data_IF_528354438326
#
_entry.id   IF_528354438326
#
_cell.length_a   1.000
_cell.length_b   1.000
_cell.length_c   1.000
_cell.angle_alpha   90.00
_cell.angle_beta   90.00
_cell.angle_gamma   90.00
#
_symmetry.space_group_name_H-M   'P 1'
#
loop_
_entity.id
_entity.type
_entity.pdbx_description
1 polymer ?
#
# COMPACT_ATOMS: atom_id res chain seq x y z
N UNK A 1 -3.31 2.90 -19.11
CA UNK A 1 -2.77 4.11 -19.30
C UNK A 1 -2.58 4.57 -21.16
N UNK A 2 -3.31 4.75 -21.80
CA UNK A 2 -3.63 4.37 -22.61
C UNK A 2 -3.02 5.57 -23.51
N UNK A 3 -2.39 6.47 -22.76
CA UNK A 3 -1.66 7.68 -23.31
C UNK A 3 -0.50 7.43 -24.57
N UNK A 4 -0.82 8.09 -25.47
CA UNK A 4 0.56 8.14 -26.70
C UNK A 4 1.55 9.40 -25.94
N UNK A 5 2.39 9.11 -25.83
CA UNK A 5 3.97 9.32 -25.30
C UNK A 5 4.80 9.91 -26.23
N UNK A 6 5.11 11.21 -26.33
CA UNK A 6 6.39 11.95 -27.48
C UNK A 6 7.31 12.42 -26.15
N UNK A 7 8.80 12.28 -27.34
CA UNK A 7 9.82 12.80 -26.60
C UNK A 7 9.65 14.88 -26.46
N UNK A 8 10.14 15.40 -25.58
CA UNK A 8 10.45 16.56 -24.89
C UNK A 8 11.08 17.63 -26.17
N UNK A 9 10.01 18.64 -26.77
CA UNK A 9 10.73 19.61 -27.66
C UNK A 9 11.57 20.19 -26.90
N UNK A 10 12.67 20.64 -27.41
CA UNK A 10 13.78 21.71 -27.25
C UNK A 10 13.10 22.78 -26.66
N UNK A 11 11.83 23.35 -26.78
CA UNK A 11 11.24 24.49 -26.41
C UNK A 11 10.39 23.90 -24.58
N UNK A 12 10.74 23.06 -24.72
CA UNK A 12 9.85 22.61 -23.37
C UNK A 12 11.05 21.99 -22.24
N UNK A 13 12.16 21.76 -22.85
CA UNK A 13 13.33 21.39 -22.46
C UNK A 13 14.04 22.73 -21.68
N UNK A 14 14.04 23.81 -22.76
CA UNK A 14 14.50 25.04 -21.96
C UNK A 14 13.79 25.87 -21.28
N UNK A 15 12.01 25.37 -21.19
CA UNK A 15 11.40 25.75 -20.25
C UNK A 15 11.51 25.19 -18.80
N UNK A 16 11.64 23.71 -18.66
CA UNK A 16 11.92 22.98 -17.86
C UNK A 16 13.24 23.36 -16.84
N UNK A 17 14.25 23.65 -17.84
CA UNK A 17 15.41 24.43 -17.35
C UNK A 17 15.29 25.78 -16.51
N UNK A 18 14.49 26.35 -17.16
CA UNK A 18 14.14 28.15 -16.46
C UNK A 18 13.46 27.99 -15.07
N UNK A 19 12.65 26.55 -15.04
CA UNK A 19 11.84 26.31 -13.92
C UNK A 19 12.96 25.41 -12.66
N UNK A 20 14.13 25.52 -12.93
CA UNK A 20 14.61 24.55 -11.99
C UNK A 20 14.84 23.36 -12.06
N UNK A 21 14.30 22.35 -13.41
CA UNK A 21 14.26 21.33 -13.40
C UNK A 21 15.15 20.71 -13.63
N UNK A 22 16.27 19.73 -13.28
CA UNK A 22 17.18 19.09 -14.10
C UNK A 22 17.43 17.60 -14.62
N UNK A 23 17.43 17.16 -15.51
CA UNK A 23 17.53 15.16 -15.73
C UNK A 23 18.90 15.43 -16.22
N UNK A 24 19.26 13.69 -15.78
CA UNK A 24 20.56 13.42 -16.19
C UNK A 24 20.47 12.94 -17.54
N UNK A 25 19.27 12.58 -18.40
CA UNK A 25 19.23 12.58 -20.28
C UNK A 25 17.90 13.37 -20.34
N UNK A 26 17.94 14.25 -20.95
CA UNK A 26 16.99 14.66 -21.56
C UNK A 26 15.66 13.65 -22.27
N UNK A 27 16.63 12.53 -23.15
CA UNK A 27 16.17 11.89 -24.17
C UNK A 27 15.35 10.67 -23.44
N UNK A 28 15.30 10.34 -22.52
CA UNK A 28 15.02 9.50 -21.61
C UNK A 28 13.16 10.02 -20.77
N UNK A 29 13.36 11.33 -21.11
CA UNK A 29 12.11 11.91 -20.93
C UNK A 29 10.95 11.66 -21.10
N UNK A 30 9.66 11.40 -21.65
CA UNK A 30 8.91 11.67 -22.47
C UNK A 30 7.58 11.78 -22.11
N UNK A 31 6.31 12.86 -22.85
CA UNK A 31 5.41 13.61 -21.97
C UNK A 31 3.99 13.29 -23.12
N UNK A 32 2.74 13.28 -22.50
CA UNK A 32 1.42 13.05 -22.90
C UNK A 32 1.16 13.89 -23.81
N UNK A 33 0.74 13.74 -24.93
CA UNK A 33 -0.09 15.12 -25.65
C UNK A 33 -0.70 15.85 -24.54
N UNK A 34 -0.51 17.15 -24.64
CA UNK A 34 -1.20 18.51 -23.78
C UNK A 34 -0.59 18.19 -22.32
N UNK A 35 0.97 17.49 -22.58
CA UNK A 35 1.72 18.31 -21.52
C UNK A 35 2.06 19.89 -21.74
N UNK A 36 2.08 20.38 -20.49
CA UNK A 36 2.40 22.14 -20.32
C UNK A 36 3.72 21.96 -18.87
N UNK A 37 4.69 22.41 -19.54
CA UNK A 37 6.47 21.98 -18.83
C UNK A 37 5.86 23.30 -18.17
N UNK A 38 4.87 24.30 -17.67
CA UNK A 38 4.92 25.42 -16.66
C UNK A 38 4.18 24.83 -15.11
N UNK A 39 3.97 23.58 -15.28
CA UNK A 39 3.84 22.71 -14.53
C UNK A 39 4.95 21.48 -13.47
N UNK A 40 5.76 21.58 -14.13
CA UNK A 40 7.04 21.17 -13.58
C UNK A 40 7.46 22.39 -12.94
N UNK A 41 8.09 21.98 -12.08
CA UNK A 41 8.89 22.99 -11.21
C UNK A 41 9.99 22.36 -10.39
N UNK A 42 11.35 22.60 -10.05
CA UNK A 42 12.12 21.74 -9.20
C UNK A 42 12.42 20.31 -9.01
N UNK A 43 11.92 19.72 -9.88
CA UNK A 43 11.63 18.85 -10.14
C UNK A 43 13.22 18.21 -10.94
N UNK A 44 13.84 17.07 -10.15
CA UNK A 44 15.07 16.23 -11.27
C UNK A 44 14.48 15.32 -10.98
N UNK A 45 15.16 14.83 -12.42
CA UNK A 45 14.57 12.80 -13.32
C UNK A 45 15.84 12.91 -13.41
N UNK A 46 15.89 11.11 -13.50
CA UNK A 46 16.73 10.35 -14.05
C UNK A 46 16.09 9.33 -14.25
N UNK A 47 16.99 8.19 -15.45
CA UNK A 47 16.29 6.84 -16.26
C UNK A 47 15.04 7.37 -16.52
N UNK A 48 14.33 6.52 -17.36
CA UNK A 48 13.04 6.61 -17.91
C UNK A 48 12.37 7.31 -16.87
N UNK A 49 11.39 8.60 -17.52
CA UNK A 49 10.18 9.16 -17.39
C UNK A 49 9.11 9.42 -18.51
N UNK A 50 7.99 9.20 -17.62
CA UNK A 50 6.95 9.43 -18.45
C UNK A 50 5.93 10.46 -17.57
N UNK A 51 5.11 11.04 -18.19
CA UNK A 51 5.00 12.33 -17.45
C UNK A 51 3.52 12.87 -18.03
N UNK A 52 2.44 12.91 -17.74
CA UNK A 52 0.87 13.09 -18.39
C UNK A 52 1.03 14.65 -18.30
N UNK A 53 -0.06 15.32 -19.00
CA UNK A 53 -1.00 16.01 -18.99
C UNK A 53 -1.49 16.62 -17.44
N UNK A 54 -1.34 17.84 -16.87
CA UNK A 54 -1.61 18.46 -15.92
C UNK A 54 -2.79 19.55 -16.02
N UNK A 55 -4.11 19.36 -15.73
CA UNK A 55 -5.34 20.27 -16.10
C UNK A 55 -6.03 20.35 -14.41
N UNK A 56 -6.02 19.72 -14.19
CA UNK A 56 -6.90 19.70 -12.90
C UNK A 56 -6.35 20.38 -11.33
N UNK A 57 -7.32 20.86 -10.48
CA UNK A 57 -7.17 21.92 -9.67
C UNK A 57 -7.77 20.95 -8.42
N UNK A 58 -6.80 20.61 -7.49
CA UNK A 58 -7.65 20.12 -6.14
C UNK A 58 -7.66 21.31 -4.93
N UNK A 59 -9.22 20.77 -4.55
CA UNK A 59 -9.21 21.48 -3.48
C UNK A 59 -8.53 20.41 -2.38
N UNK A 60 -8.04 21.40 -0.73
CA UNK A 60 -7.34 21.24 -0.21
C UNK A 60 -8.31 21.70 1.20
N UNK A 61 -8.05 21.27 2.61
CA UNK A 61 -8.98 21.23 3.58
C UNK A 61 -8.61 23.17 3.75
N UNK A 62 -9.94 23.89 4.37
CA UNK A 62 -9.52 25.29 4.48
C UNK A 62 -9.48 26.28 3.50
N UNK A 63 -10.03 25.39 2.04
CA UNK A 63 -10.50 25.83 0.53
C UNK A 63 -9.38 26.49 0.11
N UNK A 64 -7.93 25.74 0.35
CA UNK A 64 -6.56 26.27 -1.07
C UNK A 64 -6.85 25.31 -2.20
N UNK A 65 -6.56 25.74 -2.64
CA UNK A 65 -5.96 25.15 -3.93
C UNK A 65 -4.75 25.00 -4.18
N UNK A 66 -4.65 23.47 -5.15
CA UNK A 66 -3.20 23.48 -5.76
C UNK A 66 -3.78 22.81 -7.52
N UNK A 67 -2.70 23.49 -7.81
CA UNK A 67 -2.76 22.84 -9.62
C UNK A 67 -2.08 21.04 -9.64
N UNK A 68 -2.54 20.72 -10.27
CA UNK A 68 -1.63 19.53 -11.12
C UNK A 68 -0.45 19.90 -11.63
N UNK A 69 0.59 18.77 -10.80
CA UNK A 69 2.02 19.02 -11.48
C UNK A 69 3.26 18.85 -10.29
N UNK A 70 3.93 18.66 -10.91
CA UNK A 70 5.48 18.10 -10.04
C UNK A 70 6.42 19.60 -9.26
N UNK A 71 6.17 19.45 -8.28
CA UNK A 71 6.94 20.43 -7.58
C UNK A 71 8.08 20.08 -6.39
N UNK A 72 8.88 20.04 -6.49
CA UNK A 72 10.23 20.25 -5.36
C UNK A 72 10.35 18.16 -5.18
N UNK A 73 10.02 17.15 -6.35
CA UNK A 73 10.43 16.48 -6.45
C UNK A 73 11.81 15.56 -7.02
N UNK A 74 11.83 14.49 -6.72
CA UNK A 74 12.98 13.68 -6.87
C UNK A 74 12.31 12.85 -8.00
N UNK A 75 12.74 12.11 -9.23
CA UNK A 75 11.64 11.03 -10.03
C UNK A 75 12.91 10.16 -10.01
N UNK A 76 13.11 8.61 -10.31
CA UNK A 76 14.02 8.09 -10.89
C UNK A 76 12.77 6.47 -11.41
N UNK A 77 13.24 6.16 -13.22
CA UNK A 77 11.98 5.35 -13.40
C UNK A 77 10.50 5.75 -13.00
N UNK A 78 10.16 6.34 -13.28
CA UNK A 78 8.57 7.04 -12.85
C UNK A 78 7.85 7.26 -14.23
N UNK A 79 6.40 6.89 -14.46
CA UNK A 79 5.82 7.23 -14.73
C UNK A 79 4.54 8.15 -14.08
N UNK A 80 3.75 8.96 -14.39
CA UNK A 80 2.68 9.70 -14.08
C UNK A 80 1.70 10.34 -14.43
N UNK A 81 0.76 9.98 -14.28
CA UNK A 81 -0.13 9.44 -14.96
C UNK A 81 -1.10 11.16 -14.82
N UNK A 82 -2.17 11.23 -16.19
CA UNK A 82 -2.43 12.55 -16.40
C UNK A 82 -3.43 13.27 -14.58
N UNK A 83 -3.53 14.37 -14.55
CA UNK A 83 -3.83 15.10 -13.41
C UNK A 83 -3.38 15.00 -12.01
N UNK A 84 -1.91 14.41 -11.95
CA UNK A 84 -1.26 13.88 -10.80
C UNK A 84 -0.78 15.10 -9.82
N UNK A 85 -0.70 15.40 -8.80
CA UNK A 85 -0.23 16.38 -8.13
C UNK A 85 1.01 15.94 -7.29
N UNK A 86 2.37 16.14 -7.16
CA UNK A 86 3.06 15.47 -6.76
C UNK A 86 4.24 16.84 -6.06
N UNK A 87 4.19 17.17 -4.82
CA UNK A 87 4.66 18.17 -4.09
C UNK A 87 5.29 17.57 -3.01
N UNK A 88 6.97 18.54 -2.70
CA UNK A 88 7.89 17.94 -1.51
C UNK A 88 8.23 16.86 -1.25
N UNK A 89 8.30 15.99 -2.56
CA UNK A 89 9.19 14.42 -2.08
C UNK A 89 10.57 15.08 -1.57
N UNK A 90 10.77 14.57 -0.11
CA UNK A 90 12.12 14.78 0.58
C UNK A 90 13.34 14.39 0.02
N UNK A 91 13.10 12.38 -0.37
CA UNK A 91 13.83 12.42 -0.54
C UNK A 91 13.47 11.66 -2.71
N UNK A 92 12.97 11.02 -2.18
CA UNK A 92 12.54 10.40 -3.81
C UNK A 92 11.51 9.30 -3.99
N UNK A 93 11.25 9.52 -5.06
CA UNK A 93 10.08 8.58 -5.96
C UNK A 93 10.97 7.70 -6.88
N UNK A 94 10.74 6.87 -6.76
CA UNK A 94 11.83 5.51 -7.72
C UNK A 94 10.64 3.86 -8.34
N UNK A 95 10.96 3.85 -9.47
CA UNK A 95 10.32 2.41 -9.95
C UNK A 95 8.86 2.22 -9.84
N UNK A 96 8.40 3.35 -10.34
CA UNK A 96 6.52 3.35 -9.71
C UNK A 96 5.73 3.50 -11.13
N UNK A 97 4.81 3.19 -10.87
CA UNK A 97 3.92 3.55 -12.24
C UNK A 97 2.35 4.65 -11.27
N UNK A 98 2.34 5.47 -11.15
CA UNK A 98 1.48 6.62 -10.70
C UNK A 98 0.33 7.11 -11.68
N UNK A 99 -1.18 6.43 -11.03
CA UNK A 99 -2.46 6.72 -11.68
C UNK A 99 -2.70 7.92 -12.12
N UNK A 100 -3.38 8.03 -12.35
CA UNK A 100 -4.24 9.57 -12.98
C UNK A 100 -4.94 10.21 -11.59
N UNK A 101 -5.22 11.50 -11.68
CA UNK A 101 -5.24 12.05 -10.45
C UNK A 101 -5.16 11.87 -9.19
N UNK A 102 -3.63 11.33 -8.94
CA UNK A 102 -3.43 10.83 -7.88
C UNK A 102 -2.67 12.26 -7.03
N UNK A 103 -2.62 12.55 -5.76
CA UNK A 103 -2.27 13.35 -4.78
C UNK A 103 -1.39 12.90 -3.86
N UNK A 104 0.28 13.21 -4.32
CA UNK A 104 1.21 12.68 -3.11
C UNK A 104 1.96 13.91 -3.00
N UNK A 105 2.08 14.13 -1.39
CA UNK A 105 2.74 15.53 -1.00
C UNK A 105 3.29 15.06 0.92
N UNK A 106 4.20 16.12 0.77
CA UNK A 106 4.89 15.79 1.80
C UNK A 106 5.41 14.47 2.60
N UNK A 107 5.98 13.82 1.25
CA UNK A 107 6.97 12.08 1.57
C UNK A 107 7.67 11.93 1.42
N UNK A 108 8.81 10.88 2.61
CA UNK A 108 10.09 10.67 2.59
C UNK A 108 10.74 9.94 1.33
N UNK A 109 9.99 8.89 0.83
CA UNK A 109 10.68 7.95 -0.01
C UNK A 109 9.19 7.11 -0.34
N UNK A 110 9.35 6.61 -1.83
CA UNK A 110 8.27 5.94 -2.46
C UNK A 110 9.39 4.99 -3.36
N UNK A 111 9.72 3.55 -2.81
CA UNK A 111 10.76 3.08 -3.68
C UNK A 111 9.88 1.91 -3.90
N UNK A 112 10.47 1.13 -5.31
CA UNK A 112 10.02 -0.20 -5.35
C UNK A 112 11.79 -0.58 -5.49
N UNK A 113 12.40 -1.70 -5.19
CA UNK A 113 13.92 -1.89 -5.16
C UNK A 113 13.66 -3.59 -5.03
N UNK A 114 13.99 -3.88 -6.25
CA UNK A 114 14.24 -5.12 -6.87
C UNK A 114 12.60 -5.87 -7.54
N UNK A 115 12.41 -6.90 -7.70
CA UNK A 115 11.31 -7.57 -7.97
C UNK A 115 10.40 -8.72 -6.60
N UNK A 116 9.27 -8.37 -6.41
CA UNK A 116 8.50 -7.92 -5.35
C UNK A 116 7.22 -8.52 -5.88
N UNK A 117 6.82 -9.26 -4.57
CA UNK A 117 5.65 -10.23 -4.68
C UNK A 117 4.09 -9.09 -4.29
N UNK A 118 4.91 -7.75 -3.56
CA UNK A 118 3.98 -6.96 -2.57
C UNK A 118 3.35 -7.51 -1.43
N UNK A 119 3.88 -8.09 -0.43
CA UNK A 119 3.76 -9.16 0.51
C UNK A 119 2.97 -10.01 0.38
N UNK A 120 2.39 -10.52 -1.37
CA UNK A 120 1.94 -11.88 -1.72
C UNK A 120 2.84 -12.83 -1.22
N UNK A 121 2.74 -13.70 -0.67
CA UNK A 121 3.34 -15.08 -0.48
C UNK A 121 4.06 -15.25 0.57
N UNK A 122 4.14 -13.83 0.89
CA UNK A 122 4.29 -13.92 2.83
C UNK A 122 3.97 -15.62 3.43
N UNK A 123 4.58 -15.76 4.14
CA UNK A 123 3.78 -16.76 5.00
C UNK A 123 3.81 -16.29 6.45
N UNK A 124 2.64 -16.64 6.88
CA UNK A 124 2.57 -16.42 8.31
C UNK A 124 1.84 -17.56 9.57
N UNK A 125 2.55 -17.38 10.69
CA UNK A 125 2.13 -18.54 11.37
C UNK A 125 1.43 -18.47 12.50
N UNK A 126 -0.08 -19.16 12.26
CA UNK A 126 -1.46 -18.83 12.52
C UNK A 126 -1.40 -20.21 13.53
N UNK A 127 -2.15 -19.80 14.52
CA UNK A 127 -2.48 -20.99 15.69
C UNK A 127 -1.26 -21.45 16.58
N UNK A 128 -0.41 -21.09 16.04
CA UNK A 128 0.80 -21.64 16.71
C UNK A 128 2.07 -20.32 16.73
N UNK A 129 2.53 -19.86 17.53
CA UNK A 129 3.94 -18.54 17.56
C UNK A 129 5.01 -19.63 16.99
N UNK A 130 5.06 -20.66 17.17
CA UNK A 130 6.72 -21.86 17.42
C UNK A 130 6.72 -21.96 15.82
N UNK A 131 5.51 -21.93 14.78
CA UNK A 131 5.00 -22.13 13.49
C UNK A 131 4.39 -23.68 13.44
N UNK A 132 4.70 -24.08 11.99
CA UNK A 132 3.89 -25.43 11.74
C UNK A 132 2.43 -25.71 11.20
N UNK A 133 2.12 -24.14 10.97
CA UNK A 133 0.78 -23.95 10.39
C UNK A 133 0.62 -22.74 9.61
N UNK A 134 1.86 -22.62 8.66
CA UNK A 134 2.05 -21.33 7.99
C UNK A 134 1.30 -21.29 6.74
N UNK A 135 0.64 -20.21 6.33
CA UNK A 135 -0.32 -19.24 5.22
C UNK A 135 0.51 -18.55 4.57
N UNK A 136 0.44 -19.05 3.52
CA UNK A 136 0.97 -17.56 2.96
C UNK A 136 -0.50 -17.02 2.27
N UNK A 137 0.09 -15.89 2.48
CA UNK A 137 -1.44 -14.22 2.10
C UNK A 137 -1.22 -14.22 0.97
N UNK A 138 -2.30 -13.77 -0.02
CA UNK A 138 -2.09 -12.87 -1.22
C UNK A 138 -3.65 -12.35 -1.35
N UNK A 139 -3.62 -11.66 -2.40
CA UNK A 139 -5.02 -10.37 -2.64
C UNK A 139 -6.01 -11.57 -2.31
N UNK A 140 -6.39 -12.42 -2.61
CA UNK A 140 -6.95 -13.13 -2.51
C UNK A 140 -7.56 -14.37 -1.79
N UNK A 141 -7.12 -13.93 -0.25
CA UNK A 141 -6.85 -14.99 0.45
C UNK A 141 -8.15 -14.53 1.39
N UNK A 142 -9.35 -16.12 0.85
CA UNK A 142 -10.32 -16.41 2.22
C UNK A 142 -10.16 -17.03 3.12
N UNK A 143 -11.28 -16.37 4.37
CA UNK A 143 -10.99 -17.21 5.27
C UNK A 143 -11.52 -18.73 5.09
N UNK A 144 -12.26 -19.11 4.23
CA UNK A 144 -12.31 -20.48 4.09
C UNK A 144 -10.76 -21.45 3.49
N UNK A 145 -10.70 -20.52 2.79
CA UNK A 145 -8.97 -21.12 2.12
C UNK A 145 -8.18 -21.29 3.50
N UNK A 146 -7.92 -20.09 4.36
CA UNK A 146 -6.72 -20.08 4.96
C UNK A 146 -7.40 -21.43 6.09
N UNK A 147 -8.59 -21.15 6.24
CA UNK A 147 -9.16 -22.64 7.51
C UNK A 147 -8.72 -24.09 7.09
N UNK A 148 -8.74 -24.20 5.99
CA UNK A 148 -8.40 -25.14 5.14
C UNK A 148 -7.05 -25.91 5.16
N UNK A 149 -6.50 -24.51 4.72
CA UNK A 149 -4.73 -24.64 4.91
C UNK A 149 -4.41 -25.13 6.28
N UNK A 150 -4.15 -24.13 7.22
CA UNK A 150 -4.28 -24.06 8.68
C UNK A 150 -5.15 -25.68 9.51
N UNK A 151 -5.86 -26.35 9.49
CA UNK A 151 -6.60 -27.34 9.89
C UNK A 151 -6.64 -28.76 8.90
N UNK A 152 -6.59 -28.67 7.63
CA UNK A 152 -6.42 -29.84 6.83
C UNK A 152 -5.05 -30.20 6.77
N UNK A 153 -4.02 -30.21 7.39
CA UNK A 153 -2.68 -30.54 7.71
C UNK A 153 -2.63 -32.22 7.22
N UNK A 154 -3.54 -32.56 7.68
CA UNK A 154 -3.71 -34.58 7.27
C UNK A 154 -3.94 -35.01 6.17
N UNK A 155 -3.98 -33.73 4.79
CA UNK A 155 -4.12 -33.75 3.57
C UNK A 155 -3.18 -33.20 2.65
N UNK A 156 -1.59 -33.61 2.82
CA UNK A 156 -0.47 -33.03 2.69
C UNK A 156 -0.48 -32.52 0.82
N UNK A 157 -1.51 -33.67 0.09
CA UNK A 157 -1.53 -33.36 -1.32
C UNK A 157 -2.37 -31.77 -1.56
N UNK A 158 -3.51 -32.23 -0.93
CA UNK A 158 -4.37 -31.09 -0.94
C UNK A 158 -3.77 -29.25 -0.42
N UNK A 159 -2.94 -29.56 0.43
CA UNK A 159 -2.02 -28.55 0.72
C UNK A 159 -1.05 -28.17 0.07
N UNK A 160 -0.02 -28.78 -0.69
CA UNK A 160 0.29 -28.99 -2.12
C UNK A 160 -0.07 -27.82 -3.05
N UNK A 161 -1.37 -28.54 -3.48
CA UNK A 161 -1.76 -27.88 -4.66
C UNK A 161 -2.37 -26.56 -4.44
N UNK A 162 -3.01 -25.95 -3.10
CA UNK A 162 -3.28 -24.52 -2.46
C UNK A 162 -1.71 -23.76 -2.48
N UNK A 163 -0.67 -24.22 -2.09
CA UNK A 163 0.09 -23.73 -1.81
C UNK A 163 1.20 -23.37 -3.39
N UNK A 164 0.83 -24.19 -4.16
CA UNK A 164 1.40 -24.12 -5.95
C UNK A 164 0.41 -23.20 -6.83
N UNK A 165 -1.05 -23.24 -6.50
CA UNK A 165 -2.32 -22.24 -7.01
C UNK A 165 -1.11 -20.60 -6.59
N UNK A 166 -1.51 -20.68 -5.31
CA UNK A 166 -0.58 -19.39 -4.46
C UNK A 166 0.43 -18.75 -5.03
N UNK A 167 1.45 -19.43 -5.12
CA UNK A 167 2.58 -19.29 -6.06
C UNK A 167 2.77 -18.97 -7.52
N UNK A 168 1.42 -19.72 -8.13
CA UNK A 168 1.36 -19.14 -9.53
C UNK A 168 0.98 -17.79 -9.78
N UNK A 169 -0.04 -17.42 -8.61
CA UNK A 169 -0.40 -16.09 -8.63
C UNK A 169 0.58 -15.11 -8.06
N UNK A 170 1.48 -15.57 -6.75
CA UNK A 170 2.68 -14.47 -6.46
C UNK A 170 3.38 -14.37 -7.50
N UNK A 171 3.91 -15.17 -8.51
CA UNK A 171 3.73 -14.91 -10.04
C UNK A 171 4.08 -14.22 -10.66
N UNK A 172 2.69 -14.06 -10.99
CA UNK A 172 1.66 -13.04 -11.89
C UNK A 172 1.74 -11.79 -11.63
N UNK A 173 1.80 -11.83 -9.96
CA UNK A 173 1.87 -10.32 -9.27
C UNK A 173 3.43 -9.66 -9.00
N UNK A 174 4.66 -10.57 -9.41
CA UNK A 174 5.79 -9.67 -8.89
C UNK A 174 6.05 -9.15 -10.20
N UNK A 175 6.81 -8.17 -9.72
CA UNK A 175 7.25 -7.27 -10.42
C UNK A 175 8.33 -6.28 -9.59
N UNK A 176 9.89 -5.32 -10.70
CA UNK A 176 10.46 -4.52 -9.92
C UNK A 176 9.79 -3.12 -9.95
N UNK A 177 8.45 -3.06 -10.59
CA UNK A 177 8.17 -1.65 -10.73
C UNK A 177 6.58 -1.69 -9.94
N UNK A 178 6.63 -0.66 -9.17
CA UNK A 178 5.31 -0.26 -8.23
C UNK A 178 4.15 -0.03 -8.30
N UNK A 179 3.17 0.33 -8.25
CA UNK A 179 1.70 0.65 -8.62
C UNK A 179 1.10 1.68 -7.75
N UNK A 180 0.89 2.19 -7.94
CA UNK A 180 -0.11 3.40 -7.26
C UNK A 180 -1.19 3.84 -7.93
N UNK A 181 -2.46 3.49 -7.68
CA UNK A 181 -3.79 3.73 -8.36
C UNK A 181 -4.00 4.90 -8.96
N UNK A 182 -5.23 4.97 -9.55
CA UNK A 182 -5.83 6.21 -9.62
C UNK A 182 -6.63 7.18 -8.32
N UNK A 183 -6.73 8.31 -8.35
CA UNK A 183 -7.44 9.49 -7.31
C UNK A 183 -6.74 8.77 -5.85
N UNK A 184 -5.89 8.71 -6.03
CA UNK A 184 -5.18 8.67 -4.46
C UNK A 184 -4.48 9.42 -3.86
N UNK A 185 -4.76 9.38 -2.09
CA UNK A 185 -3.78 10.37 -2.10
C UNK A 185 -2.72 10.05 -1.28
N UNK A 186 -1.61 10.34 -1.00
CA UNK A 186 -0.71 9.94 -0.19
C UNK A 186 -0.01 11.69 0.85
N UNK A 187 -0.25 11.70 1.79
CA UNK A 187 0.35 12.89 2.45
C UNK A 187 0.94 12.79 3.62
N UNK A 188 1.93 13.53 4.09
CA UNK A 188 2.88 13.42 5.18
C UNK A 188 3.39 11.98 5.71
N UNK A 189 3.84 10.97 4.83
CA UNK A 189 3.84 9.83 4.21
C UNK A 189 5.53 9.65 4.91
N UNK A 190 6.02 9.01 5.90
CA UNK A 190 7.64 8.64 6.07
C UNK A 190 7.90 7.58 4.82
N UNK A 191 8.11 6.26 5.05
CA UNK A 191 9.34 5.57 4.13
C UNK A 191 7.99 4.73 3.71
N UNK A 192 7.73 4.27 2.49
CA UNK A 192 7.03 3.39 1.48
C UNK A 192 7.91 2.44 0.87
N UNK A 193 7.99 1.70 0.97
CA UNK A 193 8.97 0.82 0.06
C UNK A 193 8.04 -1.10 -0.11
N UNK A 194 8.68 -1.21 -1.71
CA UNK A 194 7.91 -2.50 -2.25
C UNK A 194 6.26 -2.48 -1.95
N UNK A 195 5.37 -1.61 -2.02
CA UNK A 195 4.01 -1.45 -1.84
C UNK A 195 3.31 -1.05 -2.93
N UNK A 196 2.49 -2.10 -2.84
CA UNK A 196 1.26 -1.61 -4.00
C UNK A 196 -0.16 -1.29 -3.64
N UNK A 197 -0.49 -0.33 -4.38
CA UNK A 197 -1.60 0.63 -3.63
C UNK A 197 -2.69 0.98 -4.79
N UNK A 198 -4.07 0.14 -4.34
CA UNK A 198 -5.18 0.21 -5.24
C UNK A 198 -6.03 1.71 -5.20
N UNK A 199 -6.73 1.79 -6.27
CA UNK A 199 -7.22 3.15 -6.44
C UNK A 199 -8.07 3.84 -5.07
N UNK A 200 -8.09 5.12 -5.26
CA UNK A 200 -8.59 5.80 -4.40
C UNK A 200 -8.27 5.31 -2.85
N UNK A 201 -7.25 4.89 -2.84
CA UNK A 201 -6.59 4.66 -1.32
C UNK A 201 -6.20 6.00 -0.83
N UNK A 202 -6.32 6.28 0.77
CA UNK A 202 -6.14 7.70 1.49
C UNK A 202 -5.23 6.98 2.63
N UNK A 203 -3.59 7.40 1.91
CA UNK A 203 -2.26 7.25 3.63
C UNK A 203 -2.44 8.91 3.70
N UNK A 204 -2.25 8.91 5.36
CA UNK A 204 -2.07 10.59 5.59
C UNK A 204 -1.08 9.74 7.12
N UNK A 205 -0.47 10.48 7.00
CA UNK A 205 0.94 10.51 8.29
C UNK A 205 1.48 9.19 8.45
N UNK A 206 1.53 8.00 7.62
CA UNK A 206 1.59 6.42 7.93
C UNK A 206 3.60 6.89 8.16
N UNK A 207 4.04 6.09 9.18
CA UNK A 207 5.65 6.44 9.43
C UNK A 207 6.06 5.10 8.62
N UNK A 208 5.77 4.01 8.15
CA UNK A 208 6.41 2.93 7.38
C UNK A 208 5.65 1.94 7.08
N UNK A 209 5.51 2.23 5.84
CA UNK A 209 4.95 0.38 4.91
C UNK A 209 5.93 0.38 4.10
N UNK A 210 5.91 -1.71 4.46
CA UNK A 210 6.62 -2.45 3.49
C UNK A 210 6.89 -3.90 3.16
N UNK A 211 6.96 -4.04 1.95
CA UNK A 211 6.38 -5.29 1.33
C UNK A 211 4.89 -5.45 1.25
N UNK A 212 3.85 -4.84 0.59
CA UNK A 212 2.57 -4.73 1.05
C UNK A 212 1.24 -4.59 -0.59
N UNK A 213 0.30 -4.97 -0.04
CA UNK A 213 -0.38 -4.80 -1.23
C UNK A 213 -1.85 -4.05 -0.37
N UNK A 214 -2.24 -2.86 -0.93
CA UNK A 214 -3.04 -2.41 -0.36
C UNK A 214 -4.60 -2.26 -1.52
N UNK A 215 -5.02 -2.80 -1.33
CA UNK A 215 -6.41 -3.25 -2.52
C UNK A 215 -7.45 -2.85 -1.96
N UNK A 216 -7.14 -1.31 -2.38
CA UNK A 216 -8.52 -0.23 -2.05
C UNK A 216 -9.17 -0.02 -3.89
N UNK A 217 -10.34 0.54 -3.83
CA UNK A 217 -10.93 0.40 -5.06
C UNK A 217 -12.32 1.90 -4.65
N UNK A 218 -12.65 2.43 -5.54
CA UNK A 218 -13.77 3.45 -5.49
C UNK A 218 -15.18 2.98 -5.05
N UNK A 219 -15.49 1.76 -4.74
CA UNK A 219 -16.82 1.63 -3.76
C UNK A 219 -16.15 1.36 -2.25
N UNK A 220 -15.24 0.74 -2.25
CA UNK A 220 -14.64 0.37 -0.76
C UNK A 220 -12.87 0.67 -0.44
N UNK A 221 -12.86 2.32 -0.49
CA UNK A 221 -11.37 3.09 -0.15
C UNK A 221 -10.77 2.69 1.19
N UNK A 222 -9.59 2.10 0.49
CA UNK A 222 -8.89 1.81 2.27
C UNK A 222 -8.62 3.23 2.62
N UNK A 223 -8.25 3.41 4.02
CA UNK A 223 -8.05 4.19 4.85
C UNK A 223 -6.39 4.10 5.49
N UNK A 224 -4.97 4.43 5.73
CA UNK A 224 -4.24 4.39 6.22
C UNK A 224 -4.28 5.34 6.98
N UNK A 225 -3.81 5.17 8.13
CA UNK A 225 -3.79 6.89 9.17
C UNK A 225 -2.37 7.10 9.89
N UNK A 226 -2.32 7.76 10.63
CA UNK A 226 -1.00 8.45 11.15
C UNK A 226 -0.58 7.58 12.09
N UNK A 227 1.18 7.18 11.93
CA UNK A 227 1.26 6.93 12.68
C UNK A 227 1.73 5.21 12.40
N UNK A 228 1.19 4.46 11.90
CA UNK A 228 1.16 3.31 10.62
C UNK A 228 2.18 3.13 10.45
N UNK A 229 2.72 1.47 10.96
CA UNK A 229 3.87 1.06 10.75
C UNK A 229 3.13 -0.50 10.48
N UNK A 230 3.60 -0.88 8.95
CA UNK A 230 3.19 -2.12 8.26
C UNK A 230 4.40 -2.83 7.72
N UNK A 231 4.44 -4.04 7.91
CA UNK A 231 5.40 -4.80 6.80
C UNK A 231 5.32 -6.15 6.79
N UNK A 232 5.35 -6.87 5.90
CA UNK A 232 4.92 -7.84 5.11
C UNK A 232 3.00 -7.91 5.14
N UNK A 233 2.61 -7.09 4.33
CA UNK A 233 0.79 -7.20 4.47
C UNK A 233 0.17 -7.17 3.34
N UNK A 234 -1.08 -7.14 3.55
CA UNK A 234 -2.10 -7.13 2.30
C UNK A 234 -3.11 -6.58 3.44
N UNK A 235 -3.88 -5.54 2.89
CA UNK A 235 -4.63 -5.20 3.54
C UNK A 235 -6.29 -5.06 2.08
N UNK A 236 -7.06 -5.13 2.83
CA UNK A 236 -8.08 -5.75 1.88
C UNK A 236 -8.99 -4.44 1.39
N UNK A 237 -10.16 -4.23 0.80
CA UNK A 237 -10.63 -3.24 0.96
C UNK A 237 -11.87 -2.58 1.48
N UNK A 238 -12.18 -1.41 2.12
CA UNK A 238 -13.25 -0.71 2.61
C UNK A 238 -12.47 -0.66 4.36
N UNK A 239 -11.27 -1.00 3.94
CA UNK A 239 -10.37 -1.56 5.64
C UNK A 239 -10.03 -0.11 5.82
N UNK A 240 -9.81 -0.23 7.60
CA UNK A 240 -8.67 1.24 8.02
C UNK A 240 -7.84 0.78 9.12
N UNK A 241 -6.60 1.23 8.67
CA UNK A 241 -5.95 1.13 9.74
C UNK A 241 -4.85 2.52 10.05
N UNK A 242 -5.27 2.53 11.83
CA UNK A 242 -5.25 4.39 12.13
C UNK A 242 -4.02 3.88 13.59
N UNK A 243 -4.35 5.66 13.78
CA UNK A 243 -3.62 5.60 15.01
C UNK A 243 -2.54 4.86 15.29
N UNK A 244 -1.59 5.18 14.76
CA UNK A 244 -0.47 3.88 15.66
C UNK A 244 -0.16 2.47 15.81
N UNK A 245 -0.94 2.30 14.83
CA UNK A 245 -0.93 0.46 14.67
C UNK A 245 0.30 -0.17 14.09
N UNK A 246 0.92 -0.41 15.32
CA UNK A 246 1.90 -1.73 14.35
C UNK A 246 1.30 -2.67 14.20
N UNK A 247 1.69 -3.53 13.04
CA UNK A 247 1.56 -4.91 12.17
C UNK A 247 2.95 -5.71 11.43
N UNK A 248 3.23 -6.59 11.72
CA UNK A 248 3.88 -7.40 10.60
C UNK A 248 3.36 -8.49 10.28
N UNK A 249 3.59 -9.38 9.40
CA UNK A 249 2.93 -10.63 8.44
C UNK A 249 1.91 -10.82 8.87
N UNK A 250 0.74 -9.58 8.23
CA UNK A 250 -0.38 -9.87 8.82
C UNK A 250 -1.69 -10.06 7.56
N UNK A 251 -2.59 -10.64 7.58
CA UNK A 251 -4.21 -10.24 6.53
C UNK A 251 -4.78 -9.58 6.88
N UNK A 252 -4.90 -8.66 6.79
CA UNK A 252 -6.37 -7.18 7.01
C UNK A 252 -7.33 -7.79 6.19
N UNK A 253 -8.12 -8.08 6.23
CA UNK A 253 -9.28 -8.47 5.21
C UNK A 253 -10.50 -7.44 4.99
N UNK A 254 -11.55 -7.81 4.52
CA UNK A 254 -12.37 -6.82 4.18
C UNK A 254 -13.12 -6.06 5.08
N UNK A 255 -13.61 -4.52 5.18
CA UNK A 255 -14.10 -3.86 6.06
C UNK A 255 -13.54 -3.95 8.01
N UNK A 256 -12.38 -4.30 7.66
CA UNK A 256 -11.78 -4.59 8.45
C UNK A 256 -10.83 -3.03 9.55
N UNK A 257 -11.53 -2.31 10.98
CA UNK A 257 -10.79 -1.84 11.58
C UNK A 257 -9.23 -1.90 12.45
N UNK A 258 -8.72 -1.62 12.30
CA UNK A 258 -7.33 -1.95 13.35
C UNK A 258 -7.24 -0.03 13.78
N UNK A 259 -6.84 -0.01 15.15
CA UNK A 259 -6.89 1.86 15.60
C UNK A 259 -6.04 2.03 16.66
N UNK A 260 -6.05 2.79 17.32
CA UNK A 260 -5.57 3.14 18.53
C UNK A 260 -4.57 2.58 19.48
N UNK A 261 -3.20 2.22 18.81
CA UNK A 261 -1.78 1.71 18.88
C UNK A 261 -2.49 0.24 19.16
N UNK A 262 -3.16 -0.30 18.24
CA UNK A 262 -3.24 -1.85 18.71
C UNK A 262 -1.73 -2.63 17.68
N UNK A 263 -1.35 -3.75 18.39
CA UNK A 263 0.05 -4.46 17.78
C UNK A 263 -0.46 -5.81 17.09
N UNK A 264 0.16 -5.91 15.87
CA UNK A 264 -0.49 -7.67 15.85
C UNK A 264 0.80 -7.86 14.60
N UNK A 265 0.85 -9.40 15.35
CA UNK A 265 2.27 -10.30 14.32
C UNK A 265 1.47 -11.62 14.31
N UNK A 266 1.84 -12.11 12.39
CA UNK A 266 1.94 -13.69 12.35
C UNK A 266 0.28 -13.57 12.21
N UNK A 267 -0.38 -12.60 11.94
CA UNK A 267 -2.28 -12.69 12.46
C UNK A 267 -3.18 -12.65 10.67
N UNK A 268 -4.14 -13.27 10.98
CA UNK A 268 -5.40 -12.83 9.86
C UNK A 268 -6.27 -11.98 10.60
N UNK A 269 -6.74 -11.24 9.98
CA UNK A 269 -8.47 -10.88 9.98
C UNK A 269 -9.44 -10.85 8.85
N UNK A 270 -10.00 -11.64 9.35
CA UNK A 270 -11.23 -11.87 8.16
C UNK A 270 -12.07 -10.65 8.42
N UNK A 271 -13.40 -10.57 7.17
CA UNK A 271 -14.37 -9.54 6.96
C UNK A 271 -14.58 -8.88 8.34
N UNK A 272 -15.09 -7.61 8.50
CA UNK A 272 -15.34 -7.12 9.46
C UNK A 272 -14.88 -7.22 11.13
N UNK A 273 -13.93 -7.25 11.40
CA UNK A 273 -12.70 -7.71 12.42
C UNK A 273 -12.23 -6.25 12.94
N UNK A 274 -12.14 -5.91 14.50
CA UNK A 274 -11.75 -4.73 14.68
C UNK A 274 -10.95 -5.15 16.00
N UNK A 275 -9.81 -4.44 16.08
CA UNK A 275 -8.73 -4.57 16.83
C UNK A 275 -8.55 -3.04 17.25
N UNK A 276 -8.54 -2.69 18.49
CA UNK A 276 -8.08 -1.75 19.06
C UNK A 276 -7.40 -1.49 20.78
N UNK A 277 -6.31 -0.97 20.61
CA UNK A 277 -5.77 -0.83 22.67
C UNK A 277 -5.20 -2.19 22.77
N UNK A 278 -5.29 -3.16 21.75
CA UNK A 278 -4.56 -4.32 22.61
C UNK A 278 -3.48 -5.01 21.44
N UNK A 279 -3.34 -6.68 21.69
CA UNK A 279 -2.51 -7.18 21.31
C UNK A 279 -2.77 -8.07 20.40
N UNK A 280 -2.37 -8.81 19.32
CA UNK A 280 -2.88 -10.01 18.72
C UNK A 280 -1.45 -10.89 18.18
N UNK A 281 -1.54 -11.68 18.77
CA UNK A 281 -0.27 -13.18 17.92
C UNK A 281 -0.74 -14.07 17.30
N UNK A 282 -0.08 -14.46 15.91
CA UNK A 282 -0.65 -16.02 15.56
C UNK A 282 -1.95 -16.33 15.62
N UNK A 283 -2.81 -14.85 15.45
CA UNK A 283 -4.12 -15.67 15.25
C UNK A 283 -5.22 -15.58 14.44
N UNK A 284 -5.89 -16.69 14.10
CA UNK A 284 -6.50 -16.37 13.30
C UNK A 284 -8.35 -15.99 13.61
N UNK A 285 -8.38 -14.04 13.29
CA UNK A 285 -9.59 -13.70 13.64
C UNK A 285 -10.37 -13.72 12.39
N UNK A 286 -11.44 -14.85 12.16
CA UNK A 286 -12.83 -14.72 11.20
C UNK A 286 -13.53 -14.03 11.86
N UNK A 287 -14.57 -13.84 10.74
CA UNK A 287 -15.29 -12.65 10.87
C UNK A 287 -15.96 -12.45 11.69
N UNK A 288 -16.14 -11.02 12.24
CA UNK A 288 -16.37 -10.11 13.56
C UNK A 288 -16.09 -10.78 14.95
N UNK A 289 -14.69 -11.11 14.57
CA UNK A 289 -13.51 -11.02 15.97
C UNK A 289 -13.65 -9.39 16.16
N UNK A 290 -13.81 -8.85 17.24
CA UNK A 290 -13.82 -7.98 17.61
C UNK A 290 -13.28 -7.66 19.67
N UNK A 291 -12.00 -6.81 19.13
CA UNK A 291 -11.44 -6.40 20.16
C UNK A 291 -11.02 -4.93 20.76
N UNK A 292 -12.16 -4.05 21.58
CA UNK A 292 -11.89 -2.76 21.65
C UNK A 292 -11.50 -2.01 22.83
N UNK A 293 -10.90 -3.08 24.06
CA UNK A 293 -10.73 -2.20 25.42
C UNK A 293 -8.97 -2.35 25.67
N UNK A 294 -8.79 -1.85 26.01
CA UNK A 294 -7.28 -2.02 26.74
C UNK A 294 -7.07 -3.62 27.29
N UNK A 295 -6.11 -3.85 27.56
CA UNK A 295 -5.47 -4.92 28.05
C UNK A 295 -5.97 -6.59 27.56
N UNK A 296 -6.03 -6.12 25.94
CA UNK A 296 -6.95 -7.39 25.23
C UNK A 296 -5.78 -8.02 24.54
N UNK A 297 -5.14 -9.18 24.72
CA UNK A 297 -4.27 -10.31 24.24
C UNK A 297 -4.68 -11.33 24.05
N UNK A 298 -4.82 -11.65 22.43
CA UNK A 298 -4.96 -12.72 21.93
C UNK A 298 -3.90 -13.59 20.70
N UNK A 299 -3.50 -14.56 21.96
CA UNK A 299 -2.82 -15.28 20.95
C UNK A 299 -2.87 -17.46 20.94
N UNK A 300 -2.28 -17.16 19.32
CA UNK A 300 -2.38 -18.39 19.24
C UNK A 300 -3.81 -19.13 18.86
N UNK A 301 -4.55 -18.49 18.98
CA UNK A 301 -6.33 -18.88 18.95
C UNK A 301 -6.95 -18.76 17.15
N UNK A 302 -8.18 -19.30 17.62
CA UNK A 302 -8.85 -19.18 16.55
C UNK A 302 -9.89 -18.21 16.95
N UNK A 303 -10.99 -17.28 16.13
CA UNK A 303 -12.07 -16.75 17.10
C UNK A 303 -13.00 -16.40 15.72
N UNK A 304 -14.67 -15.96 15.87
CA UNK A 304 -14.95 -15.88 14.97
C UNK A 304 -16.30 -15.26 15.80
N UNK A 305 -16.99 -14.41 15.69
CA UNK A 305 -18.29 -13.83 15.95
C UNK A 305 -18.15 -13.56 17.39
N UNK A 306 -16.74 -13.32 17.88
CA UNK A 306 -16.74 -12.75 18.94
C UNK A 306 -16.42 -11.40 19.83
N UNK A 307 -16.90 -10.67 21.02
CA UNK A 307 -16.15 -9.89 21.01
C UNK A 307 -15.65 -10.00 22.71
N UNK A 308 -14.39 -9.24 22.53
CA UNK A 308 -13.36 -9.77 23.79
C UNK A 308 -13.46 -8.81 24.93
N UNK A 309 -13.79 -8.93 25.81
CA UNK A 309 -14.19 -7.64 27.09
C UNK A 309 -12.84 -7.50 27.17
N UNK A 310 -12.78 -5.86 27.87
CA UNK A 310 -11.13 -5.46 29.03
C UNK A 310 -10.94 -6.79 29.87
N UNK A 311 -9.19 -6.93 30.02
CA UNK A 311 -8.71 -8.11 30.43
C UNK A 311 -8.89 -9.45 29.95
N UNK A 312 -9.74 -9.12 28.91
CA UNK A 312 -9.28 -10.67 27.92
C UNK A 312 -7.79 -11.30 27.83
N UNK A 313 -7.46 -12.45 28.29
CA UNK A 313 -6.03 -13.02 28.23
C UNK A 313 -6.71 -14.13 27.47
N UNK A 314 -6.33 -14.34 26.68
CA UNK A 314 -6.24 -15.73 25.53
C UNK A 314 -5.05 -16.04 24.88
N UNK A 315 -4.18 -16.94 25.77
CA UNK A 315 -2.94 -17.27 25.16
C UNK A 315 -2.96 -18.91 25.44
N UNK A 316 -2.76 -19.61 24.75
CA UNK A 316 -2.45 -21.12 25.05
C UNK A 316 -1.18 -21.74 24.43
#
# INVERSE_FOLDING_TARGET
MNNTYRKLTAQEIETLKSQMCTAVDWNEIEVAEGFAPKYVRWARMSGHIRLGAFNKEFCLPGGMKKHSGIYYATLHNVTVGDDCCIENVKNYIANYEIGEGTFIENVDIIITDGPTGFGNGVEVSVLNETGGREIMIYDRLSAQTAYVMALYRHRPEMISRLKEMIRSHVSSVTSSVGYIGSNVTIADAGYIKNVKIGDYCKIEGASRLKNGSINSNMHAPVHVGVGVIGDDFIISSGSSVEDGVTFSRCFVGQACKLGHNYSATDSLFFSNCQGENGEACAIFAGPYTVTHHKSTLLIAGMFSFMNAGSGSNQSN
#
